data_IF_395094708402
#
_entry.id   IF_395094708402
#
_cell.length_a   1.000
_cell.length_b   1.000
_cell.length_c   1.000
_cell.angle_alpha   90.00
_cell.angle_beta   90.00
_cell.angle_gamma   90.00
#
_symmetry.space_group_name_H-M   'P 1'
#
loop_
_entity.id
_entity.type
_entity.pdbx_description
1 polymer ?
#
# COMPACT_ATOMS: atom_id res chain seq x y z
N UNK A 1 -13.95 5.33 34.11
CA UNK A 1 -13.27 4.43 33.32
C UNK A 1 -13.17 4.46 32.27
N UNK A 2 -12.27 4.88 31.56
CA UNK A 2 -12.01 5.73 30.28
C UNK A 2 -12.26 4.89 29.04
N UNK A 3 -12.16 3.46 29.39
CA UNK A 3 -12.98 2.50 28.43
C UNK A 3 -14.46 2.54 28.59
N UNK A 4 -14.95 3.00 29.54
CA UNK A 4 -16.70 2.45 29.44
C UNK A 4 -16.90 3.61 29.18
N UNK A 5 -16.58 4.98 29.35
CA UNK A 5 -16.89 6.47 29.09
C UNK A 5 -16.47 6.20 27.43
N UNK A 6 -15.64 5.89 26.54
CA UNK A 6 -15.41 5.57 25.25
C UNK A 6 -16.24 4.51 24.63
N UNK A 7 -16.56 3.98 25.38
CA UNK A 7 -18.04 2.87 25.21
C UNK A 7 -18.81 3.88 24.96
N UNK A 8 -19.00 4.10 25.73
CA UNK A 8 -20.21 5.05 25.96
C UNK A 8 -20.48 6.03 24.96
N UNK A 9 -19.78 6.51 24.69
CA UNK A 9 -19.28 7.92 23.43
C UNK A 9 -19.39 7.32 21.88
N UNK A 10 -18.90 6.33 21.37
CA UNK A 10 -19.59 5.43 20.59
C UNK A 10 -20.24 4.77 20.07
N UNK A 11 -21.18 4.32 21.13
CA UNK A 11 -22.22 3.91 21.18
C UNK A 11 -23.71 5.06 21.02
N UNK A 12 -23.06 6.19 21.27
CA UNK A 12 -24.11 7.22 21.47
C UNK A 12 -23.78 8.13 19.84
N UNK A 13 -22.62 8.37 19.57
CA UNK A 13 -22.08 8.86 17.95
C UNK A 13 -22.83 7.93 17.00
N UNK A 14 -22.41 6.30 17.15
CA UNK A 14 -22.96 5.55 15.84
C UNK A 14 -24.53 5.49 15.93
N UNK A 15 -25.29 5.78 17.19
CA UNK A 15 -26.59 6.25 17.45
C UNK A 15 -26.71 7.55 16.58
N UNK A 16 -26.28 8.39 16.47
CA UNK A 16 -26.85 9.72 16.28
C UNK A 16 -26.28 9.66 14.64
N UNK A 17 -24.87 9.18 13.79
CA UNK A 17 -24.71 9.09 12.99
C UNK A 17 -24.98 8.09 12.02
N UNK A 18 -26.28 7.31 12.32
CA UNK A 18 -26.85 6.42 11.57
C UNK A 18 -26.45 6.37 10.05
N UNK A 19 -25.46 5.68 10.32
CA UNK A 19 -24.56 5.60 9.01
C UNK A 19 -25.34 4.85 8.27
N UNK A 20 -25.79 5.08 6.77
CA UNK A 20 -26.40 4.14 5.77
C UNK A 20 -25.23 3.49 4.65
N UNK A 21 -24.22 3.33 5.65
CA UNK A 21 -23.08 2.90 4.31
C UNK A 21 -22.34 2.40 5.52
N UNK A 22 -22.17 1.08 5.68
CA UNK A 22 -20.53 0.15 6.06
C UNK A 22 -19.36 0.83 5.99
N UNK A 23 -19.41 1.66 4.97
CA UNK A 23 -17.77 2.40 4.98
C UNK A 23 -17.54 3.48 6.01
N UNK A 24 -18.35 4.09 6.61
CA UNK A 24 -18.42 5.41 7.94
C UNK A 24 -18.56 4.45 9.01
N UNK A 25 -18.62 3.07 9.01
CA UNK A 25 -18.27 2.60 10.53
C UNK A 25 -17.18 1.89 10.56
N UNK A 26 -16.52 1.46 9.30
CA UNK A 26 -15.01 1.55 9.42
C UNK A 26 -14.06 1.99 9.56
N UNK A 27 -14.23 3.28 8.85
CA UNK A 27 -14.05 4.57 8.94
C UNK A 27 -13.89 5.49 11.02
N UNK A 28 -14.98 5.21 11.20
CA UNK A 28 -15.13 5.57 12.43
C UNK A 28 -14.29 4.58 13.67
N UNK A 29 -14.70 2.87 13.40
CA UNK A 29 -14.06 2.36 14.04
C UNK A 29 -12.36 2.36 14.11
N UNK A 30 -12.12 2.74 12.68
CA UNK A 30 -10.55 2.83 12.39
C UNK A 30 -10.25 4.10 13.67
N UNK A 31 -10.71 5.25 12.97
CA UNK A 31 -10.92 6.31 14.20
C UNK A 31 -10.52 6.26 15.61
N UNK A 32 -11.42 5.57 16.19
CA UNK A 32 -11.57 4.91 17.53
C UNK A 32 -10.72 4.79 18.21
N UNK A 33 -9.82 3.01 17.28
CA UNK A 33 -8.38 2.43 17.03
C UNK A 33 -7.83 3.20 17.61
N UNK A 34 -7.31 4.21 16.56
CA UNK A 34 -6.19 5.10 16.53
C UNK A 34 -5.77 5.95 17.55
N UNK A 35 -7.35 6.57 18.17
CA UNK A 35 -7.85 7.70 19.23
C UNK A 35 -7.24 7.34 20.70
N UNK A 36 -7.50 5.74 20.33
CA UNK A 36 -7.01 4.51 21.71
C UNK A 36 -6.27 4.22 21.59
N UNK A 37 -5.59 3.98 20.92
CA UNK A 37 -3.82 3.54 20.87
C UNK A 37 -2.80 4.59 21.10
N UNK A 38 -3.31 5.88 20.22
CA UNK A 38 -2.60 7.31 20.90
C UNK A 38 -2.71 7.68 21.89
N UNK A 39 -3.64 7.59 22.67
CA UNK A 39 -3.85 8.12 24.36
C UNK A 39 -2.70 6.63 25.24
N UNK A 40 -2.32 5.87 24.80
CA UNK A 40 -2.30 4.40 25.17
C UNK A 40 -0.33 4.30 25.36
N UNK A 41 -0.27 4.68 24.00
CA UNK A 41 1.16 4.26 23.14
C UNK A 41 2.01 5.64 23.54
N UNK A 42 3.39 6.00 22.90
CA UNK A 42 4.37 6.73 22.86
C UNK A 42 4.98 6.23 21.44
N UNK A 43 4.38 5.75 20.88
CA UNK A 43 4.17 5.66 19.41
C UNK A 43 2.84 6.26 18.39
N UNK A 44 3.29 6.62 17.53
CA UNK A 44 2.50 7.05 16.38
C UNK A 44 1.58 5.59 15.82
N UNK A 45 0.31 5.74 15.88
CA UNK A 45 0.10 4.50 14.63
C UNK A 45 -0.34 4.71 13.85
N UNK A 46 -0.44 3.90 12.46
CA UNK A 46 -0.65 4.20 11.23
C UNK A 46 -1.65 3.10 10.57
N UNK A 47 -2.20 3.47 9.60
CA UNK A 47 -2.92 2.00 8.90
C UNK A 47 -2.15 1.05 8.34
N UNK A 48 -1.26 1.57 7.22
CA UNK A 48 -0.14 1.20 6.51
C UNK A 48 0.96 2.07 6.31
N UNK A 49 1.92 0.93 5.94
CA UNK A 49 3.60 1.44 5.44
C UNK A 49 3.83 0.67 4.84
N UNK A 50 4.48 0.59 3.37
CA UNK A 50 4.76 -0.20 2.54
C UNK A 50 6.28 0.28 2.78
N UNK A 51 7.01 -0.91 2.14
CA UNK A 51 8.56 -1.09 1.90
C UNK A 51 8.84 -1.58 0.72
N UNK A 52 9.79 -0.62 0.14
CA UNK A 52 10.29 -0.83 -1.52
C UNK A 52 11.27 -1.85 -1.73
N UNK A 53 11.09 -3.57 -2.11
CA UNK A 53 11.82 -4.31 -1.72
C UNK A 53 12.90 -4.37 -3.01
N UNK A 54 12.53 -4.21 -3.76
CA UNK A 54 13.05 -4.37 -5.48
C UNK A 54 12.50 -3.26 -6.31
N UNK A 55 13.46 -2.50 -6.85
CA UNK A 55 13.26 -2.05 -8.53
C UNK A 55 12.93 -3.04 -9.90
N UNK A 56 13.31 -3.96 -9.99
CA UNK A 56 13.11 -4.82 -10.71
C UNK A 56 11.35 -5.58 -10.72
N UNK A 57 10.80 -5.63 -12.00
CA UNK A 57 9.58 -6.38 -12.44
C UNK A 57 10.01 -7.40 -13.26
N UNK A 58 8.90 -8.19 -13.49
CA UNK A 58 9.07 -9.05 -14.66
C UNK A 58 7.78 -8.78 -16.10
N UNK A 59 7.47 -7.77 -15.30
CA UNK A 59 6.14 -6.76 -15.99
C UNK A 59 6.81 -5.82 -16.65
N UNK A 60 6.23 -4.96 -17.59
CA UNK A 60 7.12 -3.39 -17.62
C UNK A 60 5.50 -2.64 -18.01
N UNK A 61 4.79 -2.75 -17.04
CA UNK A 61 3.53 -1.90 -16.95
C UNK A 61 3.49 -0.08 -17.23
N UNK A 62 3.16 0.30 -18.59
CA UNK A 62 2.94 1.93 -18.45
C UNK A 62 2.00 2.69 -17.18
N UNK A 63 3.01 3.67 -16.91
CA UNK A 63 2.33 4.34 -15.84
C UNK A 63 2.64 3.57 -14.20
N UNK A 64 3.55 2.80 -14.24
CA UNK A 64 4.09 1.86 -12.71
C UNK A 64 3.78 3.37 -12.32
N UNK A 65 3.77 2.95 -10.58
CA UNK A 65 3.80 4.15 -9.64
C UNK A 65 4.79 3.94 -9.17
N UNK A 66 5.57 2.47 -9.21
CA UNK A 66 6.50 2.30 -9.10
C UNK A 66 7.84 2.50 -9.78
N UNK A 67 7.69 3.02 -11.01
CA UNK A 67 8.87 2.84 -12.42
C UNK A 67 9.39 1.94 -12.55
N UNK A 68 8.90 0.99 -12.42
CA UNK A 68 9.60 -0.35 -12.08
C UNK A 68 9.93 -1.11 -13.96
N UNK A 69 9.39 -0.43 -14.71
CA UNK A 69 9.32 -0.03 -16.78
C UNK A 69 10.70 0.66 -16.93
N UNK A 70 10.99 2.03 -16.08
CA UNK A 70 12.43 2.26 -16.85
C UNK A 70 13.20 2.44 -15.47
N UNK A 71 13.09 1.82 -14.27
CA UNK A 71 13.94 1.86 -13.22
C UNK A 71 15.15 0.44 -13.49
N UNK A 72 16.78 1.11 -13.17
CA UNK A 72 17.41 -0.29 -13.01
C UNK A 72 17.44 -1.10 -12.51
N UNK A 73 17.88 -2.70 -12.99
CA UNK A 73 17.36 -4.34 -12.36
C UNK A 73 18.11 -3.64 -11.45
N UNK A 74 17.97 -3.82 -10.24
CA UNK A 74 18.35 -3.55 -8.75
C UNK A 74 17.11 -4.16 -7.67
N UNK A 75 18.14 -5.09 -7.22
CA UNK A 75 17.16 -5.82 -5.65
C UNK A 75 18.01 -5.17 -4.44
N UNK A 76 17.10 -4.89 -3.98
CA UNK A 76 17.78 -4.35 -2.56
C UNK A 76 17.89 -5.14 -1.65
N UNK A 77 19.03 -5.56 -0.57
CA UNK A 77 19.25 -6.40 0.57
C UNK A 77 18.53 -5.89 1.70
N UNK A 78 17.62 -6.80 2.02
CA UNK A 78 16.83 -6.85 3.53
C UNK A 78 17.63 -6.48 4.47
N UNK A 79 19.08 -6.72 4.52
CA UNK A 79 19.99 -6.41 5.89
C UNK A 79 20.02 -4.75 5.15
N UNK A 80 20.12 -4.25 4.51
CA UNK A 80 19.78 -2.67 4.19
C UNK A 80 18.95 -1.90 5.31
N UNK A 81 17.65 -2.80 5.24
CA UNK A 81 16.43 -2.26 5.83
C UNK A 81 16.01 -2.14 7.52
N UNK A 82 17.41 -3.28 7.91
CA UNK A 82 17.11 -3.65 8.97
C UNK A 82 17.19 -2.46 10.36
N UNK A 83 18.38 -1.73 10.18
CA UNK A 83 18.64 -0.78 11.15
C UNK A 83 17.49 0.32 10.91
N UNK A 84 16.50 0.43 9.80
CA UNK A 84 15.31 1.34 9.75
C UNK A 84 14.32 1.45 10.43
N UNK A 85 14.40 -0.29 9.76
CA UNK A 85 12.99 -0.94 10.58
C UNK A 85 13.25 -0.61 12.31
N UNK A 86 14.68 -0.92 12.87
CA UNK A 86 14.55 -0.84 14.42
C UNK A 86 14.32 0.24 14.67
N UNK A 87 14.89 1.30 13.99
CA UNK A 87 14.74 2.33 14.31
C UNK A 87 12.95 2.85 14.54
N UNK A 88 12.65 2.80 13.32
CA UNK A 88 11.33 3.56 13.35
C UNK A 88 10.45 2.78 13.97
N UNK A 89 10.74 1.46 14.10
CA UNK A 89 9.46 0.77 15.38
C UNK A 89 9.81 1.18 16.92
N UNK A 90 10.85 2.48 17.17
CA UNK A 90 10.84 2.54 18.25
C UNK A 90 9.83 3.93 18.32
N UNK A 91 9.54 3.74 17.25
CA UNK A 91 8.26 5.56 17.47
C UNK A 91 6.86 5.16 16.49
N UNK A 92 6.96 4.09 15.75
CA UNK A 92 5.96 3.87 14.83
C UNK A 92 5.20 2.78 15.18
N UNK A 93 4.29 2.40 14.89
CA UNK A 93 3.27 1.06 14.62
C UNK A 93 2.87 1.14 13.56
N UNK A 94 2.22 0.33 12.95
CA UNK A 94 1.42 0.07 12.21
C UNK A 94 0.37 -1.17 11.69
N UNK A 95 -0.84 -1.10 11.40
CA UNK A 95 -1.89 -2.42 11.32
C UNK A 95 -1.35 -3.16 10.19
N UNK A 96 -0.11 -3.32 9.31
CA UNK A 96 0.36 -3.54 8.51
C UNK A 96 1.07 -3.36 7.57
N UNK A 97 2.16 -3.91 7.49
CA UNK A 97 3.49 -3.60 6.35
C UNK A 97 3.29 -4.62 5.39
N UNK A 98 3.25 -4.00 4.18
CA UNK A 98 3.04 -3.87 2.87
C UNK A 98 4.82 -4.11 1.87
N UNK A 99 4.75 -5.47 1.62
CA UNK A 99 6.25 -4.85 0.94
C UNK A 99 5.99 -5.30 -0.74
N UNK A 100 5.90 -4.83 -1.13
CA UNK A 100 6.10 -4.47 -2.66
C UNK A 100 7.16 -3.81 -3.69
N UNK A 101 6.93 -3.14 -4.40
CA UNK A 101 8.33 -2.56 -4.99
C UNK A 101 8.01 -2.58 -6.64
N UNK A 102 9.14 -3.63 -7.66
CA UNK A 102 8.54 -3.89 -9.01
C UNK A 102 7.78 -5.13 -8.29
N UNK A 103 8.76 -6.77 -8.76
CA UNK A 103 8.25 -7.20 -7.99
C UNK A 103 8.46 -8.38 -7.44
N UNK A 104 7.97 -8.49 -5.87
CA UNK A 104 9.31 -8.95 -4.50
C UNK A 104 9.32 -10.27 -4.81
N UNK A 105 8.49 -11.39 -5.44
CA UNK A 105 8.74 -12.98 -5.85
C UNK A 105 9.77 -13.06 -6.35
N UNK A 106 10.37 -12.14 -7.37
CA UNK A 106 11.85 -12.22 -7.81
C UNK A 106 12.68 -12.33 -7.05
N UNK A 107 13.14 -12.34 -6.09
CA UNK A 107 14.29 -12.18 -4.79
C UNK A 107 13.82 -12.88 -3.86
N UNK A 108 13.64 -14.42 -3.77
CA UNK A 108 12.62 -14.89 -2.62
C UNK A 108 13.74 -15.12 -1.95
N UNK A 109 14.92 -15.11 -1.36
CA UNK A 109 15.89 -15.07 -0.16
C UNK A 109 15.63 -13.48 0.44
N UNK A 110 15.54 -12.27 -0.25
CA UNK A 110 15.37 -11.02 0.33
C UNK A 110 14.49 -11.00 0.63
N UNK A 111 13.39 -11.41 -0.13
CA UNK A 111 11.73 -11.09 0.40
C UNK A 111 11.61 -12.10 1.93
N UNK A 112 12.08 -13.17 1.88
CA UNK A 112 12.01 -13.84 3.59
C UNK A 112 12.68 -13.34 4.75
N UNK A 113 13.92 -12.42 3.23
CA UNK A 113 14.72 -11.61 5.15
C UNK A 113 14.07 -10.72 5.40
N UNK A 114 12.84 -9.60 4.32
CA UNK A 114 12.29 -8.71 4.52
C UNK A 114 11.21 -9.13 5.82
N UNK A 115 10.07 -10.33 5.66
CA UNK A 115 8.99 -10.48 6.64
C UNK A 115 9.72 -10.66 7.53
N UNK A 116 10.46 -11.42 7.75
CA UNK A 116 11.50 -12.14 9.45
C UNK A 116 11.93 -10.77 10.19
N UNK A 117 12.42 -9.63 9.06
CA UNK A 117 12.90 -8.45 9.60
C UNK A 117 11.88 -7.61 10.46
N UNK A 118 10.86 -7.38 9.63
CA UNK A 118 9.44 -6.74 10.02
C UNK A 118 8.77 -7.37 11.15
N UNK A 119 8.59 -8.51 11.24
CA UNK A 119 8.24 -8.90 12.20
C UNK A 119 8.71 -8.82 13.50
N UNK A 120 10.75 -9.25 13.39
CA UNK A 120 11.30 -8.88 14.48
C UNK A 120 11.76 -7.49 15.26
N UNK A 121 10.57 -6.97 14.36
CA UNK A 121 10.72 -5.18 14.93
C UNK A 121 9.50 -5.25 15.96
N UNK A 122 8.36 -6.28 15.40
CA UNK A 122 7.35 -5.49 15.93
C UNK A 122 6.20 -4.33 15.96
N UNK A 123 7.03 -3.75 14.71
CA UNK A 123 6.38 -2.85 14.49
C UNK A 123 5.14 -2.90 13.62
N UNK A 124 4.70 -4.18 13.28
CA UNK A 124 3.26 -4.47 13.06
C UNK A 124 3.00 -6.02 13.13
N UNK A 125 1.72 -6.33 13.35
CA UNK A 125 1.13 -7.82 13.58
C UNK A 125 1.03 -8.20 12.15
N UNK A 126 0.72 -7.45 11.04
CA UNK A 126 0.22 -8.20 9.81
C UNK A 126 1.14 -7.81 8.65
N UNK A 127 1.81 -8.91 8.25
CA UNK A 127 2.66 -8.45 7.17
C UNK A 127 2.19 -9.12 5.73
N UNK A 128 2.02 -8.08 4.79
CA UNK A 128 1.62 -8.24 3.30
C UNK A 128 2.36 -8.12 2.39
N UNK A 129 2.54 -8.90 1.64
CA UNK A 129 3.13 -8.57 -0.09
C UNK A 129 2.26 -7.97 -1.19
N UNK A 130 2.54 -7.22 -1.85
CA UNK A 130 1.99 -6.89 -3.27
C UNK A 130 2.70 -7.28 -4.14
N UNK A 131 2.08 -8.33 -5.12
CA UNK A 131 2.06 -9.00 -5.84
C UNK A 131 1.62 -9.10 -7.45
N UNK A 132 2.68 -9.42 -8.36
CA UNK A 132 1.44 -9.69 -10.18
C UNK A 132 1.18 -11.04 -9.95
N UNK A 133 1.40 -12.30 -8.79
CA UNK A 133 1.13 -13.52 -9.20
C UNK A 133 1.81 -14.14 -10.12
N UNK A 134 2.61 -13.94 -10.60
CA UNK A 134 3.66 -14.93 -11.51
C UNK A 134 3.78 -16.14 -11.11
N UNK A 135 4.36 -16.02 -9.75
CA UNK A 135 4.85 -16.93 -9.27
C UNK A 135 3.84 -18.19 -9.23
N UNK A 136 2.45 -17.93 -8.71
CA UNK A 136 1.12 -19.39 -8.35
C UNK A 136 1.39 -20.27 -9.35
N UNK A 137 1.71 -20.57 -10.15
CA UNK A 137 1.80 -22.07 -11.09
C UNK A 137 2.99 -22.67 -10.04
N UNK A 138 3.82 -22.22 -9.90
CA UNK A 138 4.88 -22.77 -8.91
C UNK A 138 4.99 -22.42 -7.57
N UNK A 139 4.21 -22.50 -7.09
CA UNK A 139 3.98 -21.66 -5.68
C UNK A 139 4.67 -22.61 -4.66
N UNK A 140 4.99 -23.87 -4.92
CA UNK A 140 5.51 -25.17 -4.00
C UNK A 140 7.50 -24.45 -3.88
N UNK A 141 7.75 -23.41 -4.92
CA UNK A 141 9.13 -22.65 -4.57
C UNK A 141 9.06 -21.95 -3.45
N UNK A 142 8.01 -21.48 -3.40
CA UNK A 142 7.82 -20.44 -2.39
C UNK A 142 6.76 -20.77 -0.88
N UNK A 143 7.04 -22.13 -0.51
CA UNK A 143 6.18 -22.68 0.52
C UNK A 143 7.23 -21.94 1.49
N UNK A 144 7.95 -21.31 1.65
CA UNK A 144 8.99 -21.05 2.79
C UNK A 144 8.39 -19.45 3.36
N UNK A 145 7.88 -18.80 2.18
CA UNK A 145 7.10 -17.77 2.25
C UNK A 145 5.81 -16.89 2.56
N UNK A 146 5.23 -18.45 1.85
CA UNK A 146 3.46 -19.06 2.22
C UNK A 146 3.63 -19.05 3.68
N UNK A 147 4.55 -20.07 4.45
CA UNK A 147 4.26 -20.36 5.94
C UNK A 147 4.38 -19.04 6.70
N UNK A 148 5.03 -17.92 6.27
CA UNK A 148 5.46 -16.24 7.19
C UNK A 148 4.55 -15.26 6.92
N UNK A 149 3.92 -15.19 6.18
CA UNK A 149 3.05 -14.16 5.31
C UNK A 149 1.41 -14.42 6.26
N UNK A 150 0.62 -13.26 6.26
CA UNK A 150 -0.53 -12.87 6.74
C UNK A 150 -1.27 -12.98 5.86
N UNK A 151 -0.98 -12.39 4.68
CA UNK A 151 -1.47 -11.66 3.56
C UNK A 151 -1.10 -11.47 2.25
N UNK A 152 -1.71 -11.47 0.83
CA UNK A 152 -1.41 -11.19 -0.38
C UNK A 152 -2.51 -10.39 -0.88
N UNK A 153 -1.97 -9.18 -1.47
CA UNK A 153 -2.25 -8.33 -2.33
C UNK A 153 -1.87 -8.47 -3.96
N UNK A 154 -3.04 -9.41 -4.40
CA UNK A 154 -2.54 -9.87 -5.74
C UNK A 154 -3.15 -9.02 -7.10
N UNK A 155 -2.45 -8.05 -7.88
CA UNK A 155 -2.88 -7.17 -8.58
C UNK A 155 -3.07 -8.02 -10.24
N UNK A 156 -4.19 -8.19 -10.49
CA UNK A 156 -4.39 -8.63 -12.05
C UNK A 156 -3.52 -7.71 -13.16
N UNK A 157 -2.86 -7.62 -13.46
CA UNK A 157 -2.55 -6.63 -14.26
C UNK A 157 -2.81 -7.12 -16.24
N UNK A 158 -3.15 -6.65 -17.50
CA UNK A 158 -3.48 -7.14 -18.35
C UNK A 158 -2.70 -8.01 -19.06
N UNK A 159 -0.89 -7.26 -18.86
CA UNK A 159 -0.41 -9.08 -19.20
C UNK A 159 -0.16 -9.90 -18.52
N UNK A 160 -0.83 -10.14 -17.49
CA UNK A 160 -0.74 -11.42 -16.29
C UNK A 160 -1.71 -12.60 -17.46
N UNK A 161 -0.68 -13.71 -17.58
CA UNK A 161 -0.69 -14.85 -18.22
C UNK A 161 -1.49 -16.14 -17.87
N UNK A 162 -1.84 -15.86 -16.36
CA UNK A 162 -2.73 -16.95 -15.59
C UNK A 162 -4.07 -16.12 -15.80
N UNK A 163 -4.92 -17.51 -16.55
CA UNK A 163 -6.02 -16.81 -16.25
C UNK A 163 -6.65 -16.27 -15.03
N UNK A 164 -8.13 -15.51 -14.89
CA UNK A 164 -8.40 -15.31 -13.04
C UNK A 164 -8.96 -16.31 -12.28
N UNK A 165 -9.49 -17.25 -13.20
CA UNK A 165 -10.04 -18.54 -12.64
C UNK A 165 -9.29 -19.30 -12.18
N UNK A 166 -7.98 -19.29 -12.47
CA UNK A 166 -6.75 -20.59 -12.30
C UNK A 166 -6.17 -19.79 -11.41
N UNK A 167 -5.92 -18.58 -11.08
CA UNK A 167 -5.49 -17.33 -9.57
C UNK A 167 -6.39 -17.99 -8.61
N UNK A 168 -7.51 -17.99 -8.88
CA UNK A 168 -8.59 -17.72 -7.60
C UNK A 168 -8.39 -19.34 -7.42
N UNK A 169 -8.77 -20.64 -8.34
CA UNK A 169 -8.45 -22.12 -7.96
C UNK A 169 -7.24 -22.17 -7.41
N UNK A 170 -6.10 -21.62 -7.39
CA UNK A 170 -4.58 -21.67 -6.62
C UNK A 170 -4.67 -21.48 -5.47
N UNK A 171 -5.19 -19.59 -5.32
CA UNK A 171 -5.50 -19.21 -4.19
C UNK A 171 -6.45 -19.68 -2.92
N UNK A 172 -7.16 -20.45 -3.53
CA UNK A 172 -8.42 -20.84 -2.92
C UNK A 172 -7.48 -22.19 -2.06
N UNK A 173 -6.80 -23.02 -2.89
CA UNK A 173 -6.39 -24.13 -2.21
C UNK A 173 -5.09 -23.90 -1.40
N UNK A 174 -4.18 -22.31 -1.78
CA UNK A 174 -3.23 -22.32 -0.40
C UNK A 174 -3.82 -21.74 0.65
N UNK A 175 -5.00 -20.73 0.55
CA UNK A 175 -5.24 -20.13 1.53
C UNK A 175 -5.85 -21.38 2.50
N UNK A 176 -6.39 -22.13 2.18
CA UNK A 176 -7.10 -23.15 3.06
C UNK A 176 -5.53 -24.00 3.29
N UNK A 177 -4.13 -24.15 3.02
CA UNK A 177 -3.20 -25.15 3.20
C UNK A 177 -2.35 -24.17 4.15
N UNK A 178 -2.42 -22.93 4.16
CA UNK A 178 -1.39 -22.08 4.74
C UNK A 178 -2.07 -21.13 5.51
N UNK A 179 -3.53 -21.16 5.36
CA UNK A 179 -4.10 -20.16 6.25
C UNK A 179 -3.89 -18.66 6.38
N UNK A 180 -4.01 -18.11 4.89
CA UNK A 180 -3.27 -17.02 4.00
C UNK A 180 -4.66 -16.33 4.02
N UNK A 181 -4.73 -15.17 4.13
CA UNK A 181 -5.97 -13.98 3.59
C UNK A 181 -5.19 -13.68 1.79
N UNK A 182 -6.15 -13.48 0.58
CA UNK A 182 -5.57 -13.16 -0.33
C UNK A 182 -6.74 -11.70 -0.76
N UNK A 183 -6.40 -10.91 -1.55
CA UNK A 183 -7.12 -9.51 -1.95
C UNK A 183 -6.70 -9.77 -3.31
N UNK A 184 -7.73 -9.27 -3.98
CA UNK A 184 -7.27 -9.41 -5.36
C UNK A 184 -7.89 -7.66 -5.70
N UNK A 185 -7.04 -7.16 -6.88
CA UNK A 185 -6.74 -6.02 -7.65
C UNK A 185 -7.12 -6.43 -9.09
N UNK A 186 -8.14 -5.97 -9.42
CA UNK A 186 -8.05 -6.30 -10.86
C UNK A 186 -7.83 -4.82 -11.49
N UNK A 187 -6.62 -4.31 -12.86
CA UNK A 187 -6.42 -3.36 -13.41
C UNK A 187 -6.46 -3.77 -14.73
N UNK A 188 -8.00 -3.31 -15.18
CA UNK A 188 -8.29 -3.65 -16.73
C UNK A 188 -7.15 -2.46 -17.50
N UNK A 189 -7.10 -1.92 -17.29
CA UNK A 189 -6.36 -0.76 -18.37
C UNK A 189 -5.08 -0.16 -17.51
N UNK A 190 -3.87 -0.38 -18.32
CA UNK A 190 -2.91 0.41 -17.79
C UNK A 190 -3.07 2.15 -17.33
N UNK A 191 -2.83 2.71 -16.49
CA UNK A 191 -2.80 4.08 -16.50
C UNK A 191 -1.79 4.80 -17.21
N UNK A 192 -2.18 5.89 -17.98
CA UNK A 192 -1.35 6.51 -18.74
C UNK A 192 -0.07 6.98 -17.91
N UNK A 193 1.04 7.53 -17.99
CA UNK A 193 1.87 7.95 -17.79
C UNK A 193 1.53 8.92 -16.53
N UNK A 194 1.84 8.88 -15.44
CA UNK A 194 1.80 10.15 -14.02
C UNK A 194 2.40 11.29 -14.86
N UNK A 195 1.15 12.22 -14.66
CA UNK A 195 1.53 13.83 -15.61
C UNK A 195 1.55 14.59 -14.19
N UNK A 196 2.90 15.34 -14.66
CA UNK A 196 3.06 16.13 -13.50
C UNK A 196 3.17 17.93 -14.31
N UNK A 197 2.52 18.74 -13.43
CA UNK A 197 2.05 20.23 -13.52
C UNK A 197 3.08 21.50 -13.37
N UNK A 198 3.26 22.64 -13.95
CA UNK A 198 3.64 22.94 -14.25
C UNK A 198 3.21 24.18 -13.40
N UNK A 199 2.11 24.88 -13.45
CA UNK A 199 1.29 25.15 -12.22
C UNK A 199 0.92 24.37 -11.28
N UNK A 200 0.22 24.79 -10.09
CA UNK A 200 -0.17 24.01 -9.02
C UNK A 200 -1.74 23.73 -9.65
N UNK A 201 -2.06 22.56 -8.76
CA UNK A 201 -3.53 22.53 -8.83
C UNK A 201 -3.93 21.94 -7.17
N UNK A 202 -4.57 22.67 -6.85
CA UNK A 202 -5.11 22.89 -5.60
C UNK A 202 -5.44 21.11 -5.41
N UNK A 203 -5.01 20.17 -3.82
CA UNK A 203 -5.24 19.02 -3.55
C UNK A 203 -5.70 19.26 -2.06
N UNK A 204 -6.63 18.94 -1.89
CA UNK A 204 -7.37 18.71 -0.18
C UNK A 204 -7.16 17.33 0.46
N UNK A 205 -6.90 16.28 -0.50
CA UNK A 205 -6.48 15.35 -0.14
C UNK A 205 -5.53 13.89 -0.16
N UNK A 206 -4.66 12.83 -0.17
CA UNK A 206 -3.88 12.16 -0.46
C UNK A 206 -4.13 10.66 0.14
N UNK A 207 -4.22 9.88 -0.52
CA UNK A 207 -4.68 8.41 -0.32
C UNK A 207 -3.87 7.77 -0.05
N UNK A 208 -2.55 8.25 -1.23
CA UNK A 208 -1.13 7.66 -0.37
C UNK A 208 -0.42 6.75 0.52
N UNK A 209 0.30 5.83 0.56
CA UNK A 209 0.64 5.22 1.74
C UNK A 209 2.34 5.36 1.58
N UNK A 210 2.66 5.48 3.32
CA UNK A 210 4.36 6.23 3.51
C UNK A 210 5.01 4.85 2.92
N UNK A 211 6.08 4.83 2.38
CA UNK A 211 7.35 3.74 1.70
C UNK A 211 8.65 4.04 2.29
N UNK A 212 8.50 3.19 3.07
CA UNK A 212 10.65 3.14 3.62
C UNK A 212 10.89 2.84 2.56
N UNK A 213 11.83 3.68 2.35
CA UNK A 213 13.06 3.70 1.28
C UNK A 213 14.33 2.66 1.92
N UNK A 214 15.29 2.42 1.48
CA UNK A 214 16.60 1.73 1.68
C UNK A 214 17.42 2.74 2.25
N UNK A 215 17.34 3.84 2.28
CA UNK A 215 18.05 4.44 2.99
C UNK A 215 17.82 5.54 4.17
N UNK A 216 16.65 4.61 4.73
CA UNK A 216 16.43 5.62 5.96
C UNK A 216 15.61 7.04 5.56
N UNK A 217 15.09 6.97 4.86
CA UNK A 217 13.98 7.74 4.78
C UNK A 217 12.46 7.33 4.19
N UNK A 218 11.79 8.41 4.68
CA UNK A 218 10.23 7.45 4.53
C UNK A 218 9.62 8.57 3.50
N UNK A 219 9.26 7.87 2.54
CA UNK A 219 8.33 8.95 1.35
C UNK A 219 7.34 9.26 1.47
N UNK A 220 6.30 10.19 1.39
CA UNK A 220 5.02 10.47 1.28
C UNK A 220 4.36 9.19 0.88
N UNK A 221 5.13 9.08 -0.56
CA UNK A 221 4.14 8.38 -1.54
C UNK A 221 5.04 7.73 -2.49
N UNK A 222 4.99 6.74 -2.94
CA UNK A 222 5.52 5.82 -4.37
C UNK A 222 6.06 7.02 -5.32
N UNK A 223 5.38 8.29 -5.43
CA UNK A 223 5.33 9.07 -6.59
C UNK A 223 6.63 9.91 -6.41
N UNK A 224 6.33 10.43 -5.00
CA UNK A 224 7.74 10.85 -4.69
C UNK A 224 9.35 10.03 -4.61
N UNK A 225 8.38 8.58 -4.08
CA UNK A 225 10.09 7.79 -3.65
C UNK A 225 11.19 7.80 -5.08
N UNK A 226 10.29 7.39 -6.49
CA UNK A 226 10.74 6.80 -7.18
C UNK A 226 10.77 7.87 -8.33
N UNK A 227 10.45 9.57 -7.71
CA UNK A 227 10.69 10.05 -8.84
C UNK A 227 11.87 10.24 -9.62
N UNK A 228 12.60 9.99 -9.18
CA UNK A 228 14.27 9.86 -9.32
C UNK A 228 14.33 9.38 -11.17
N UNK A 229 13.51 8.04 -11.21
CA UNK A 229 13.56 7.00 -12.40
C UNK A 229 12.63 8.26 -13.31
N UNK A 230 11.62 9.28 -13.07
CA UNK A 230 11.30 9.75 -13.99
C UNK A 230 10.88 11.01 -13.90
N UNK A 231 13.15 11.36 -13.70
CA UNK A 231 13.33 12.96 -14.12
C UNK A 231 12.67 13.59 -14.95
N UNK A 232 13.01 12.51 -16.28
CA UNK A 232 12.72 13.31 -17.66
C UNK A 232 10.96 13.67 -17.36
N UNK A 233 9.90 13.51 -16.83
CA UNK A 233 8.70 13.05 -16.94
C UNK A 233 8.04 14.28 -15.94
N UNK A 234 9.15 14.66 -15.15
CA UNK A 234 8.69 15.28 -13.80
C UNK A 234 8.73 16.67 -14.40
N UNK A 235 8.71 17.54 -13.44
CA UNK A 235 8.55 18.99 -13.67
C UNK A 235 9.17 19.84 -12.94
N UNK A 236 9.87 20.83 -13.62
CA UNK A 236 10.78 21.50 -12.14
C UNK A 236 10.35 22.13 -10.97
N UNK A 237 9.16 22.56 -11.05
CA UNK A 237 8.02 23.05 -9.53
C UNK A 237 8.20 21.22 -8.88
N UNK A 238 7.98 20.65 -9.34
CA UNK A 238 7.57 19.02 -8.63
C UNK A 238 8.86 18.42 -8.12
N UNK A 239 10.30 19.13 -8.86
CA UNK A 239 11.27 18.60 -8.22
C UNK A 239 12.22 19.44 -7.37
N UNK A 240 11.64 20.71 -7.36
CA UNK A 240 12.21 21.36 -6.37
C UNK A 240 11.52 20.94 -5.07
N UNK A 241 10.40 20.59 -5.40
CA UNK A 241 9.37 20.88 -3.41
C UNK A 241 9.30 19.52 -3.44
N UNK A 242 10.01 18.27 -4.02
CA UNK A 242 9.90 16.95 -3.52
C UNK A 242 10.09 16.19 -2.16
N UNK A 243 11.68 17.17 -1.79
CA UNK A 243 12.44 16.79 -0.62
C UNK A 243 11.14 16.95 0.76
N UNK A 244 10.15 18.07 0.32
CA UNK A 244 9.13 17.90 1.39
C UNK A 244 8.19 17.04 1.98
N UNK A 245 8.17 15.90 1.17
CA UNK A 245 7.42 14.70 1.04
C UNK A 245 8.16 13.64 1.52
N UNK A 246 9.50 13.58 2.21
CA UNK A 246 10.58 13.27 2.69
C UNK A 246 10.97 13.59 4.18
N UNK A 247 11.12 12.07 4.75
CA UNK A 247 10.83 12.32 6.60
C UNK A 247 12.03 11.36 6.60
N UNK A 248 12.86 11.97 7.39
CA UNK A 248 14.51 11.37 7.63
C UNK A 248 13.93 10.63 8.79
N UNK A 249 14.09 9.42 9.37
CA UNK A 249 13.72 8.43 10.29
C UNK A 249 14.88 8.91 11.53
N UNK A 250 15.71 8.92 11.65
CA UNK A 250 17.32 9.09 12.50
C UNK A 250 16.92 10.56 13.46
N UNK A 251 16.13 11.56 12.71
CA UNK A 251 16.04 12.78 12.89
C UNK A 251 14.77 12.46 13.89
N UNK A 252 13.60 11.96 13.87
CA UNK A 252 12.92 11.77 13.82
C UNK A 252 12.30 11.57 15.16
N UNK A 253 11.00 11.51 15.45
CA UNK A 253 10.16 10.89 16.76
C UNK A 253 8.57 10.61 16.57
N UNK A 254 7.69 10.04 17.23
CA UNK A 254 6.47 9.95 17.11
C UNK A 254 5.56 11.21 16.74
N UNK A 255 5.69 12.33 17.26
CA UNK A 255 5.22 13.21 17.26
C UNK A 255 5.66 14.13 15.90
N UNK A 256 6.85 13.83 15.58
CA UNK A 256 7.30 14.65 14.37
C UNK A 256 6.83 13.94 13.17
N UNK A 257 6.93 12.78 13.14
CA UNK A 257 6.28 12.12 12.04
C UNK A 257 4.89 11.93 12.02
N UNK A 258 4.32 11.92 12.94
CA UNK A 258 2.25 12.37 12.85
C UNK A 258 2.15 13.59 11.82
N UNK A 259 3.26 14.77 12.82
CA UNK A 259 3.03 15.90 12.11
C UNK A 259 3.04 15.62 10.11
N UNK A 260 4.15 15.03 9.97
CA UNK A 260 4.89 15.23 8.69
C UNK A 260 3.71 13.83 7.93
N UNK A 261 3.42 12.97 8.95
CA UNK A 261 2.45 11.85 8.14
C UNK A 261 1.23 12.68 7.39
N UNK A 262 0.25 13.52 8.44
CA UNK A 262 -0.99 14.16 8.44
C UNK A 262 -0.92 15.50 7.27
N UNK A 263 0.38 15.54 7.34
CA UNK A 263 0.62 17.26 6.31
C UNK A 263 0.49 16.85 4.72
N UNK A 264 -0.11 17.59 4.39
CA UNK A 264 0.13 17.57 2.36
C UNK A 264 0.49 18.46 2.10
N UNK A 265 1.93 18.42 1.22
CA UNK A 265 3.15 19.06 1.06
C UNK A 265 3.04 20.18 -0.49
N UNK A 266 2.64 20.25 -0.89
CA UNK A 266 3.01 22.17 -1.41
C UNK A 266 3.41 21.25 -3.30
N UNK A 267 3.98 20.14 -2.96
CA UNK A 267 4.89 19.36 -4.09
C UNK A 267 3.92 18.21 -4.59
N UNK A 268 2.82 17.81 -3.69
CA UNK A 268 1.55 17.19 -3.76
C UNK A 268 0.35 18.10 -5.00
N UNK A 269 0.39 19.28 -5.08
CA UNK A 269 -0.12 20.07 -6.26
C UNK A 269 0.39 19.79 -7.47
N UNK A 270 1.84 19.59 -7.70
CA UNK A 270 1.99 19.18 -8.94
C UNK A 270 2.08 18.16 -9.39
N UNK A 271 1.13 16.85 -8.77
CA UNK A 271 1.06 15.90 -9.01
C UNK A 271 -0.45 15.50 -9.36
N UNK A 272 -0.31 15.06 -10.96
CA UNK A 272 -1.40 14.78 -11.65
C UNK A 272 -2.25 13.40 -11.26
N UNK A 273 -1.60 12.34 -10.68
CA UNK A 273 -1.62 10.93 -9.67
C UNK A 273 -2.97 10.68 -10.10
N UNK A 274 -3.98 11.78 -9.07
CA UNK A 274 -4.92 11.74 -9.01
C UNK A 274 -6.20 11.55 -10.22
N UNK A 275 -5.22 12.91 -10.50
CA UNK A 275 -6.18 13.28 -11.98
C UNK A 275 -6.63 12.11 -13.45
N UNK A 276 -5.59 11.40 -13.08
CA UNK A 276 -5.33 9.91 -13.79
C UNK A 276 -6.15 8.88 -13.33
N UNK A 277 -6.52 8.41 -12.00
CA UNK A 277 -7.15 7.62 -11.47
C UNK A 277 -8.61 8.20 -11.32
N UNK A 278 -9.50 8.94 -11.37
CA UNK A 278 -10.29 9.73 -11.91
C UNK A 278 -11.15 9.58 -12.94
N UNK A 279 -10.36 9.10 -14.28
CA UNK A 279 -10.21 8.97 -15.63
C UNK A 279 -10.42 7.57 -15.67
N UNK A 280 -9.52 6.90 -14.89
CA UNK A 280 -9.72 5.33 -14.54
C UNK A 280 -10.54 4.94 -14.28
N UNK A 281 -11.76 3.96 -14.39
CA UNK A 281 -12.65 3.06 -13.72
C UNK A 281 -11.83 2.47 -12.46
N UNK A 282 -11.89 2.48 -11.72
CA UNK A 282 -11.78 2.54 -9.78
C UNK A 282 -11.32 1.01 -10.17
N UNK A 283 -10.40 0.65 -9.57
CA UNK A 283 -9.71 -0.98 -9.01
C UNK A 283 -10.85 -1.60 -8.62
N UNK A 284 -11.56 -2.71 -9.36
CA UNK A 284 -12.67 -3.40 -8.81
C UNK A 284 -12.01 -4.08 -7.62
N UNK A 285 -11.98 -4.13 -6.10
CA UNK A 285 -11.51 -4.77 -5.00
C UNK A 285 -12.27 -5.99 -4.89
N UNK A 286 -12.16 -6.79 -4.84
CA UNK A 286 -13.01 -8.55 -5.54
C UNK A 286 -12.40 -9.14 -3.47
N UNK A 287 -12.86 -9.17 -2.50
CA UNK A 287 -12.72 -9.56 -1.42
C UNK A 287 -12.52 -11.29 -1.85
N UNK A 288 -11.40 -12.12 -1.00
CA UNK A 288 -11.49 -13.28 -1.65
C UNK A 288 -12.64 -14.74 -1.38
N UNK A 289 -13.78 -13.88 -0.48
CA UNK A 289 -14.77 -14.73 -0.15
C UNK A 289 -15.85 -14.51 -1.31
N UNK A 290 -15.27 -13.39 -2.13
CA UNK A 290 -16.86 -13.38 -3.67
C UNK A 290 -16.66 -14.12 -4.37
N UNK A 291 -16.87 -14.83 -4.74
CA UNK A 291 -17.17 -16.03 -5.99
C UNK A 291 -17.87 -15.16 -7.14
N UNK A 292 -17.03 -14.59 -8.02
CA UNK A 292 -17.54 -13.84 -9.03
C UNK A 292 -17.14 -14.38 -10.29
N UNK A 293 -18.32 -14.68 -11.31
CA UNK A 293 -17.58 -15.44 -12.50
C UNK A 293 -17.23 -14.01 -12.91
N UNK A 294 -16.65 -14.88 -14.72
CA UNK A 294 -16.13 -13.43 -15.13
C UNK A 294 -17.05 -13.23 -15.48
N UNK A 295 -18.38 -13.51 -15.75
CA UNK A 295 -19.71 -12.34 -16.15
C UNK A 295 -19.76 -11.49 -15.21
N UNK A 296 -19.68 -11.86 -14.20
CA UNK A 296 -19.98 -10.89 -13.56
C UNK A 296 -18.75 -9.81 -12.90
N UNK A 297 -17.78 -10.08 -12.90
CA UNK A 297 -16.43 -8.95 -13.28
C UNK A 297 -16.74 -8.26 -14.48
N UNK A 298 -17.06 -8.79 -15.39
CA UNK A 298 -17.61 -7.38 -16.94
C UNK A 298 -18.48 -7.38 -16.50
N UNK A 299 -19.53 -7.37 -15.74
CA UNK A 299 -20.65 -6.67 -15.49
C UNK A 299 -20.44 -5.37 -14.42
N UNK A 300 -19.26 -6.09 -13.83
CA UNK A 300 -18.86 -4.59 -12.32
C UNK A 300 -18.12 -3.95 -13.57
N UNK A 301 -17.22 -4.38 -14.07
CA UNK A 301 -16.54 -3.32 -15.13
C UNK A 301 -16.98 -2.37 -15.96
N UNK A 302 -18.71 -2.70 -16.35
CA UNK A 302 -19.13 -1.75 -17.34
C UNK A 302 -20.28 -0.49 -16.08
N UNK A 303 -20.53 -1.32 -14.96
CA UNK A 303 -21.02 -0.43 -13.86
C UNK A 303 -20.34 0.77 -14.07
N UNK A 304 -20.94 2.34 -13.94
CA UNK A 304 -20.15 3.20 -13.42
C UNK A 304 -20.00 3.29 -11.89
N UNK A 305 -18.03 3.34 -11.66
CA UNK A 305 -18.01 4.10 -10.40
C UNK A 305 -19.11 4.71 -9.06
N UNK A 306 -19.21 4.16 -8.48
CA UNK A 306 -20.09 4.44 -6.93
C UNK A 306 -18.75 5.76 -6.75
N UNK A 307 -18.86 6.72 -6.70
CA UNK A 307 -17.96 7.72 -5.96
C UNK A 307 -17.54 7.04 -4.21
N UNK A 308 -17.50 6.53 -4.05
CA UNK A 308 -16.67 6.64 -2.31
C UNK A 308 -15.94 5.15 -1.96
N UNK A 309 -15.36 4.39 -3.02
CA UNK A 309 -14.69 3.00 -2.73
C UNK A 309 -13.42 2.96 -2.90
N UNK A 310 -12.69 4.11 -2.35
CA UNK A 310 -11.26 3.76 -2.05
C UNK A 310 -11.11 4.13 -0.82
N UNK A 311 -11.03 3.37 0.43
CA UNK A 311 -10.53 3.73 1.66
C UNK A 311 -9.30 3.08 2.26
#
# INVERSE_FOLDING_TARGET
NIIENIKVFSKSLSNKLKPKNRFYKDEIDYLYVKIFITMNSEKFHMRMMQIHSVDHCNFSCKGCSHSSDIAPKKFFKYEEYMPHLEKLSEYVSAERIDITGGEPFLNKKNLIGLINGVRSTGITKTVEVATNGFWLRNWERYSEILENIDQFYITYHPEQKIPPHEIREITDMLQKKFNLNFIYIYVPKWFNEVEFFEKPKARDHCKFCPQLMNNGTVAKCNIIGYSKFNGFKTTKPFEDLKHQGVYDIYSGNAETFSKWHDNLFEVCNYCGFYDEQDKIKPELRIPHNINLTEQEINILKKEKPRKGILG
#
